data_IF_394479091235
#
_entry.id   IF_394479091235
#
_cell.length_a   1.000
_cell.length_b   1.000
_cell.length_c   1.000
_cell.angle_alpha   90.00
_cell.angle_beta   90.00
_cell.angle_gamma   90.00
#
_symmetry.space_group_name_H-M   'P 1'
#
loop_
_entity.id
_entity.type
_entity.pdbx_description
1 polymer ?
#
# COMPACT_ATOMS: atom_id res chain seq x y z
N UNK A 1 17.57 -18.06 -2.11
CA UNK A 1 16.27 -17.82 -2.54
C UNK A 1 16.12 -17.26 -3.72
N UNK A 2 15.21 -18.05 -5.13
CA UNK A 2 14.49 -17.11 -5.81
C UNK A 2 13.40 -16.82 -6.13
N UNK A 3 13.10 -15.44 -5.59
CA UNK A 3 11.84 -15.49 -6.05
C UNK A 3 11.38 -15.62 -7.07
N UNK A 4 10.16 -16.24 -7.17
CA UNK A 4 9.39 -16.77 -8.12
C UNK A 4 9.03 -15.57 -9.10
N UNK A 5 9.30 -16.02 -10.61
CA UNK A 5 9.30 -14.82 -11.81
C UNK A 5 8.39 -14.25 -12.30
N UNK A 6 7.25 -14.27 -11.19
CA UNK A 6 5.81 -13.42 -11.15
C UNK A 6 5.53 -12.62 -10.53
N UNK A 7 6.69 -11.58 -9.84
CA UNK A 7 6.34 -10.26 -9.05
C UNK A 7 6.41 -9.55 -9.76
N UNK A 8 4.91 -8.67 -9.68
CA UNK A 8 5.14 -7.44 -10.75
C UNK A 8 4.79 -6.23 -9.55
N UNK A 9 5.64 -5.42 -9.20
CA UNK A 9 5.93 -4.10 -8.75
C UNK A 9 4.81 -2.71 -9.37
N UNK A 10 4.18 -2.54 -8.63
CA UNK A 10 3.09 -1.48 -8.69
C UNK A 10 3.62 -0.22 -7.57
N UNK A 11 3.21 1.23 -8.65
CA UNK A 11 3.42 2.50 -7.86
C UNK A 11 3.66 3.51 -8.76
N UNK A 12 3.78 4.59 -8.54
CA UNK A 12 4.21 5.07 -6.86
C UNK A 12 2.85 4.98 -6.18
N UNK A 13 2.59 4.56 -5.04
CA UNK A 13 1.58 5.25 -4.27
C UNK A 13 1.83 6.80 -3.22
N UNK A 14 1.42 7.83 -3.24
CA UNK A 14 2.02 8.82 -2.17
C UNK A 14 0.76 9.08 -1.27
N UNK A 15 0.77 8.13 0.11
CA UNK A 15 0.55 8.81 1.28
C UNK A 15 0.83 10.00 1.60
N UNK A 16 -0.61 10.91 1.96
CA UNK A 16 -0.31 11.87 3.08
C UNK A 16 0.38 11.99 4.07
N UNK A 17 0.07 11.34 5.08
CA UNK A 17 0.57 11.30 6.33
C UNK A 17 1.80 9.91 6.69
N UNK A 18 2.32 9.00 5.44
CA UNK A 18 2.95 7.82 5.65
C UNK A 18 2.61 7.32 6.43
N UNK A 19 1.02 6.94 6.11
CA UNK A 19 0.12 5.64 7.59
C UNK A 19 0.51 4.87 6.54
N UNK A 20 1.50 3.88 6.60
CA UNK A 20 1.82 2.58 6.65
C UNK A 20 0.36 1.75 6.79
N UNK A 21 -0.11 1.61 8.13
CA UNK A 21 -1.11 1.00 8.40
C UNK A 21 -2.60 0.77 7.44
N UNK A 22 -2.84 2.48 6.92
CA UNK A 22 -3.85 2.64 6.13
C UNK A 22 -3.36 1.56 4.64
N UNK A 23 -2.28 2.00 4.70
CA UNK A 23 -2.51 1.32 2.87
C UNK A 23 -2.16 -0.81 3.05
N UNK A 24 -1.33 -1.14 4.21
CA UNK A 24 -1.58 -2.11 4.50
C UNK A 24 -3.11 -2.42 4.34
N UNK A 25 -4.11 -1.48 5.30
CA UNK A 25 -5.24 -2.41 5.25
C UNK A 25 -6.00 -2.28 3.96
N UNK A 26 -6.11 -1.13 3.29
CA UNK A 26 -6.38 -1.19 2.02
C UNK A 26 -5.94 -1.97 0.86
N UNK A 27 -4.77 -2.61 0.85
CA UNK A 27 -4.38 -3.56 0.23
C UNK A 27 -4.74 -4.82 0.69
N UNK A 28 -5.11 -5.55 2.17
CA UNK A 28 -5.52 -6.50 2.73
C UNK A 28 -7.43 -6.50 2.44
N UNK A 29 -7.77 -5.35 2.43
CA UNK A 29 -9.45 -5.15 1.73
C UNK A 29 -9.07 -6.09 0.45
N UNK A 30 -8.48 -5.12 -0.93
CA UNK A 30 -8.52 -5.45 -2.03
C UNK A 30 -7.96 -6.94 -2.02
N UNK A 31 -6.99 -7.06 -2.30
CA UNK A 31 -6.27 -9.04 -1.50
C UNK A 31 -6.37 -9.76 -0.73
N UNK A 32 -7.40 -10.09 -0.25
CA UNK A 32 -7.29 -11.43 1.13
C UNK A 32 -6.90 -11.95 0.81
N UNK A 33 -6.20 -12.31 2.04
CA UNK A 33 -4.99 -13.75 2.04
C UNK A 33 -3.96 -13.52 1.17
N UNK A 34 -3.55 -12.85 0.30
CA UNK A 34 -2.58 -12.34 -0.78
C UNK A 34 -1.02 -11.97 0.27
N UNK A 35 0.15 -12.51 0.06
CA UNK A 35 1.03 -11.97 0.75
C UNK A 35 1.78 -10.66 -0.37
N UNK A 36 2.25 -9.68 0.03
CA UNK A 36 2.57 -8.47 -0.74
C UNK A 36 3.54 -7.96 0.11
N UNK A 37 4.49 -7.10 -0.80
CA UNK A 37 5.69 -6.22 -0.01
C UNK A 37 5.29 -5.10 -0.54
N UNK A 38 5.91 -3.89 0.41
CA UNK A 38 5.98 -2.96 0.40
C UNK A 38 6.89 -2.07 0.81
N UNK A 39 7.48 -1.26 -0.94
CA UNK A 39 9.10 -0.84 -0.19
C UNK A 39 8.53 1.10 -0.24
N UNK A 40 9.32 1.80 0.67
CA UNK A 40 9.42 2.97 0.77
C UNK A 40 10.83 4.03 -0.19
N UNK A 41 10.40 4.07 -1.12
CA UNK A 41 11.49 5.09 -1.72
C UNK A 41 10.77 6.41 -2.35
N UNK A 42 11.86 7.28 -1.60
CA UNK A 42 11.73 8.85 -2.42
C UNK A 42 10.56 9.31 -1.65
N UNK A 43 10.29 8.52 -0.49
CA UNK A 43 8.31 9.37 -0.20
C UNK A 43 7.43 8.53 -0.49
N UNK A 44 7.34 7.67 -1.76
CA UNK A 44 6.44 7.08 -2.46
C UNK A 44 6.31 5.66 -1.84
N UNK A 45 5.27 4.88 -1.91
CA UNK A 45 5.35 3.52 -1.51
C UNK A 45 4.75 2.92 -3.39
N UNK A 46 5.66 1.72 -3.03
CA UNK A 46 5.78 1.12 -3.98
C UNK A 46 5.64 -0.75 -3.30
N UNK A 47 4.21 -0.68 -4.06
CA UNK A 47 3.89 -2.24 -4.01
C UNK A 47 3.93 -3.41 -4.99
N UNK A 48 4.67 -4.91 -4.28
CA UNK A 48 5.09 -5.68 -4.91
C UNK A 48 3.98 -6.97 -4.57
N UNK A 49 2.94 -7.41 -6.18
CA UNK A 49 2.56 -8.47 -5.64
C UNK A 49 2.60 -9.71 -6.84
N UNK A 50 2.21 -11.03 -5.84
CA UNK A 50 2.41 -11.93 -6.89
C UNK A 50 1.31 -12.18 -7.88
N UNK A 51 1.76 -12.65 -9.12
CA UNK A 51 0.87 -13.62 -10.08
C UNK A 51 -0.36 -14.54 -9.74
N UNK A 52 -1.46 -14.29 -10.13
CA UNK A 52 -1.87 -13.20 -11.05
C UNK A 52 -2.94 -11.66 -10.67
N UNK A 53 -2.52 -11.42 -9.31
CA UNK A 53 -2.35 -10.38 -8.54
C UNK A 53 -1.79 -9.04 -9.17
N UNK A 54 -2.79 -7.71 -9.60
CA UNK A 54 -2.00 -6.74 -10.51
C UNK A 54 -2.88 -5.38 -9.58
N UNK A 55 -2.12 -4.24 -9.26
CA UNK A 55 -2.59 -3.32 -8.91
C UNK A 55 -2.77 -2.23 -9.68
N UNK A 56 -4.04 -1.90 -10.07
CA UNK A 56 -4.54 -1.32 -11.36
C UNK A 56 -4.28 0.51 -10.72
N UNK A 57 -4.35 1.28 -11.79
CA UNK A 57 -4.44 2.61 -11.42
C UNK A 57 -5.44 2.97 -11.07
N UNK A 58 -6.55 2.53 -11.07
CA UNK A 58 -7.75 2.92 -10.88
C UNK A 58 -7.73 2.50 -9.06
N UNK A 59 -7.22 1.09 -8.64
CA UNK A 59 -6.84 0.84 -7.67
C UNK A 59 -6.10 2.05 -6.38
N UNK A 60 -5.69 2.17 -6.95
CA UNK A 60 -3.93 3.58 -6.91
C UNK A 60 -4.93 4.64 -6.16
N UNK A 61 -5.85 4.97 -7.50
CA UNK A 61 -6.52 6.27 -7.22
C UNK A 61 -7.27 6.14 -6.08
N UNK A 62 -8.32 5.04 -5.99
CA UNK A 62 -8.76 4.93 -5.15
C UNK A 62 -8.43 5.07 -3.74
N UNK A 63 -7.54 4.26 -3.58
CA UNK A 63 -6.38 4.23 -2.14
C UNK A 63 -6.17 5.52 -1.75
N UNK A 64 -5.75 6.48 -2.63
CA UNK A 64 -5.33 7.80 -2.42
C UNK A 64 -6.54 9.08 -2.49
N UNK A 65 -7.55 8.36 -3.08
CA UNK A 65 -8.96 9.30 -2.63
C UNK A 65 -9.55 8.70 -1.17
N UNK A 66 -9.22 8.04 -0.70
CA UNK A 66 -9.62 7.44 0.35
C UNK A 66 -8.65 7.78 1.66
N UNK A 67 -7.51 8.44 1.48
CA UNK A 67 -6.90 8.42 2.62
C UNK A 67 -7.38 10.08 3.28
N UNK A 68 -7.16 9.78 4.61
CA UNK A 68 -8.04 10.46 5.73
C UNK A 68 -6.85 12.01 5.89
N UNK A 69 -7.85 12.80 5.12
CA UNK A 69 -7.56 13.94 5.32
C UNK A 69 -7.10 14.69 6.51
N UNK A 70 -7.03 13.86 7.96
CA UNK A 70 -6.33 14.23 8.92
C UNK A 70 -5.93 13.02 9.65
N UNK A 71 -4.86 13.13 10.18
CA UNK A 71 -4.48 11.95 11.67
C UNK A 71 -5.51 12.11 12.21
N UNK A 72 -5.92 10.77 12.68
CA UNK A 72 -6.77 10.65 14.01
C UNK A 72 -5.55 11.24 14.91
N UNK A 73 -5.97 12.25 15.91
CA UNK A 73 -5.76 13.16 16.96
C UNK A 73 -5.16 11.82 18.05
N UNK A 74 -5.80 10.73 18.08
CA UNK A 74 -6.07 9.29 19.17
C UNK A 74 -4.67 8.52 18.53
N UNK A 75 -4.07 8.72 17.39
CA UNK A 75 -2.80 7.77 16.83
C UNK A 75 -1.21 8.52 17.42
N UNK A 76 -1.98 9.37 18.36
CA UNK A 76 -0.80 10.53 18.69
C UNK A 76 -0.41 9.13 19.81
N UNK A 77 0.26 8.64 20.21
CA UNK A 77 1.54 7.27 21.03
C UNK A 77 1.36 8.43 21.76
N UNK A 78 0.69 8.20 22.79
CA UNK A 78 1.20 8.68 24.43
C UNK A 78 2.89 7.98 24.80
N UNK A 79 4.01 9.00 24.65
CA UNK A 79 4.54 8.68 25.42
C UNK A 79 5.11 9.07 26.47
#
# INVERSE_FOLDING_TARGET
MAYPADETRHGPIRLRYTDHDFLDQELRNLFPGVGFLVDIEMGAYWVTLPHPFNLTAENIQDIQARQPHYAPRSRRRRR
#
